data_IF_358965994127
#
_entry.id   IF_358965994127
#
_cell.length_a   1.000
_cell.length_b   1.000
_cell.length_c   1.000
_cell.angle_alpha   90.00
_cell.angle_beta   90.00
_cell.angle_gamma   90.00
#
_symmetry.space_group_name_H-M   'P 1'
#
loop_
_entity.id
_entity.type
_entity.pdbx_description
1 polymer ?
#
# COMPACT_ATOMS: atom_id res chain seq x y z
N UNK A 1 7.12 -1.30 32.79
CA UNK A 1 6.35 -2.72 32.80
C UNK A 1 7.40 -3.64 32.71
N UNK A 2 7.27 -4.87 33.09
CA UNK A 2 8.22 -6.02 32.56
C UNK A 2 7.72 -6.82 31.56
N UNK A 3 7.89 -6.30 30.27
CA UNK A 3 7.94 -6.96 28.36
C UNK A 3 8.82 -8.29 29.15
N UNK A 4 8.11 -9.38 28.75
CA UNK A 4 9.00 -10.79 28.47
C UNK A 4 9.84 -10.26 27.07
N UNK A 5 10.87 -10.79 27.22
CA UNK A 5 11.76 -11.17 25.74
C UNK A 5 12.68 -12.85 26.04
N UNK A 6 12.08 -13.14 24.88
CA UNK A 6 11.97 -14.68 24.28
C UNK A 6 13.68 -14.84 24.39
N UNK A 7 13.77 -15.93 24.94
CA UNK A 7 15.53 -16.41 25.08
C UNK A 7 15.87 -16.67 23.86
N UNK A 8 15.39 -17.33 22.77
CA UNK A 8 15.32 -17.26 21.46
C UNK A 8 15.69 -16.19 20.11
N UNK A 9 15.40 -15.38 20.83
CA UNK A 9 15.29 -14.20 20.27
C UNK A 9 16.40 -13.35 20.46
N UNK A 10 16.37 -12.76 21.75
CA UNK A 10 17.31 -12.28 22.11
C UNK A 10 18.88 -12.88 21.83
N UNK A 11 18.89 -14.36 22.01
CA UNK A 11 20.34 -14.82 22.04
C UNK A 11 20.63 -14.75 20.12
N UNK A 12 19.24 -14.69 19.40
CA UNK A 12 19.74 -14.46 17.72
C UNK A 12 20.23 -13.30 17.13
N UNK A 13 19.49 -12.59 18.24
CA UNK A 13 19.80 -11.30 17.55
C UNK A 13 20.62 -10.28 17.81
N UNK A 14 21.36 -10.61 19.71
CA UNK A 14 22.26 -10.12 20.06
C UNK A 14 23.80 -10.70 19.75
N UNK A 15 23.98 -12.50 19.29
CA UNK A 15 25.13 -12.55 18.52
C UNK A 15 25.11 -12.15 17.31
N UNK A 16 24.30 -11.57 16.42
CA UNK A 16 23.87 -11.39 15.26
C UNK A 16 24.41 -9.49 15.40
N UNK A 17 23.92 -8.80 16.07
CA UNK A 17 24.55 -7.60 16.35
C UNK A 17 26.11 -7.83 16.75
N UNK A 18 26.38 -8.25 17.74
CA UNK A 18 27.97 -8.25 18.33
C UNK A 18 29.46 -8.81 17.49
N UNK A 19 28.38 -9.68 16.73
CA UNK A 19 29.21 -10.78 15.63
C UNK A 19 30.19 -9.73 14.23
N UNK A 20 29.05 -8.40 13.89
CA UNK A 20 29.13 -7.82 13.32
C UNK A 20 29.99 -6.73 13.38
N UNK A 21 30.21 -6.16 15.34
CA UNK A 21 31.29 -5.65 15.78
C UNK A 21 32.69 -6.11 16.11
N UNK A 22 33.31 -7.80 15.80
CA UNK A 22 34.10 -8.39 15.90
C UNK A 22 34.60 -8.84 15.11
N UNK A 23 36.56 -8.91 14.83
CA UNK A 23 37.10 -9.63 13.64
C UNK A 23 37.09 -10.90 14.50
N UNK A 24 36.17 -11.64 13.29
CA UNK A 24 36.25 -13.17 14.09
C UNK A 24 37.48 -13.73 12.86
N UNK A 25 38.25 -14.10 13.50
CA UNK A 25 39.45 -14.94 11.86
C UNK A 25 38.90 -16.30 11.26
N UNK A 26 38.69 -16.44 10.11
CA UNK A 26 38.28 -17.15 9.14
C UNK A 26 36.76 -17.18 8.68
N UNK A 27 35.90 -16.16 9.41
CA UNK A 27 34.41 -16.18 9.40
C UNK A 27 33.79 -14.91 8.82
N UNK A 28 33.30 -15.32 7.73
CA UNK A 28 32.31 -14.23 6.64
C UNK A 28 31.49 -14.28 7.65
N UNK A 29 31.34 -13.57 8.50
CA UNK A 29 30.21 -12.72 9.11
C UNK A 29 28.70 -12.21 8.32
N UNK A 30 27.77 -12.32 8.09
CA UNK A 30 26.85 -11.74 7.37
C UNK A 30 26.37 -10.39 8.09
N UNK A 31 26.14 -9.36 7.16
CA UNK A 31 25.52 -7.79 7.71
C UNK A 31 24.13 -7.92 8.12
N UNK A 32 23.63 -8.32 7.08
CA UNK A 32 21.87 -8.08 7.55
C UNK A 32 21.77 -9.91 7.99
N UNK A 33 20.63 -9.46 8.92
CA UNK A 33 19.34 -10.46 9.36
C UNK A 33 17.99 -10.26 9.03
N UNK A 34 17.65 -11.50 8.24
CA UNK A 34 15.94 -11.62 7.86
C UNK A 34 15.62 -11.99 8.69
N UNK A 35 14.28 -11.50 9.69
CA UNK A 35 13.57 -12.29 10.92
C UNK A 35 12.16 -11.51 9.99
N UNK A 36 12.12 -12.76 9.40
CA UNK A 36 10.70 -13.19 9.17
C UNK A 36 9.45 -14.41 10.09
N UNK A 37 8.13 -14.17 9.73
CA UNK A 37 6.90 -15.04 10.71
C UNK A 37 6.10 -14.32 10.47
N UNK A 38 4.95 -14.70 11.04
CA UNK A 38 3.43 -14.58 11.02
C UNK A 38 3.08 -12.98 11.17
N UNK A 39 2.13 -12.31 10.80
CA UNK A 39 1.87 -10.80 11.42
C UNK A 39 0.95 -11.37 12.51
N UNK A 40 1.32 -10.43 13.54
CA UNK A 40 0.99 -10.51 14.96
C UNK A 40 2.18 -11.01 15.39
N UNK A 41 3.00 -11.29 15.44
CA UNK A 41 3.81 -12.41 16.20
C UNK A 41 4.81 -10.78 16.97
N UNK A 42 4.77 -10.13 17.07
CA UNK A 42 5.19 -9.32 18.00
C UNK A 42 7.06 -8.91 17.24
N UNK A 43 7.41 -9.48 15.97
CA UNK A 43 8.59 -10.09 15.63
C UNK A 43 9.17 -7.84 16.00
N UNK A 44 8.61 -7.09 15.82
CA UNK A 44 9.47 -5.75 15.42
C UNK A 44 9.98 -4.98 17.02
N UNK A 45 8.71 -5.43 18.08
CA UNK A 45 8.51 -5.37 18.99
C UNK A 45 9.79 -6.03 20.02
N UNK A 46 9.97 -7.10 19.78
CA UNK A 46 11.04 -8.33 20.35
C UNK A 46 12.33 -7.26 20.09
N UNK A 47 12.59 -7.13 18.84
CA UNK A 47 13.98 -6.31 18.46
C UNK A 47 14.25 -4.74 19.55
N UNK A 48 12.99 -4.18 19.56
CA UNK A 48 13.21 -3.00 20.46
C UNK A 48 13.26 -3.27 22.14
N UNK A 49 12.99 -4.70 21.84
CA UNK A 49 13.12 -5.00 23.96
C UNK A 49 14.75 -5.19 24.05
N UNK A 50 15.20 -5.99 22.79
CA UNK A 50 16.68 -6.05 22.75
C UNK A 50 17.37 -5.30 22.25
N UNK A 51 17.37 -3.95 21.83
CA UNK A 51 17.77 -2.65 22.04
C UNK A 51 18.16 -2.23 22.85
N UNK A 52 16.91 -1.87 23.73
CA UNK A 52 16.82 -1.17 24.95
C UNK A 52 17.82 -2.32 26.17
N UNK A 53 17.61 -3.70 25.82
CA UNK A 53 18.47 -4.02 27.06
C UNK A 53 19.63 -4.49 26.81
N UNK A 54 19.80 -4.28 25.59
CA UNK A 54 21.71 -4.32 25.43
C UNK A 54 22.12 -2.71 25.17
N UNK A 55 21.57 -1.50 25.38
CA UNK A 55 21.51 -0.36 25.01
C UNK A 55 22.37 0.45 23.68
N UNK A 56 21.79 -0.39 22.35
CA UNK A 56 21.97 -0.26 21.43
C UNK A 56 21.51 0.63 20.50
N UNK A 57 21.71 1.61 19.58
CA UNK A 57 21.68 2.69 19.08
C UNK A 57 20.61 2.10 17.86
N UNK A 58 19.11 2.04 17.74
CA UNK A 58 18.51 1.84 16.44
C UNK A 58 18.70 3.15 15.69
N UNK A 59 19.21 3.13 14.52
CA UNK A 59 18.03 3.58 13.37
C UNK A 59 17.18 3.17 12.31
N UNK A 60 15.83 3.97 12.42
CA UNK A 60 14.80 3.14 12.15
C UNK A 60 14.52 3.56 10.33
N UNK A 61 14.04 2.67 9.97
CA UNK A 61 13.09 2.80 8.16
C UNK A 61 12.67 2.10 8.14
N UNK A 62 10.84 3.09 7.64
CA UNK A 62 9.69 1.87 7.01
C UNK A 62 10.15 1.27 5.95
N UNK A 63 8.72 0.68 5.62
CA UNK A 63 8.71 0.24 4.26
C UNK A 63 8.21 0.97 3.18
N UNK A 64 7.35 2.15 3.81
CA UNK A 64 7.08 2.94 2.53
C UNK A 64 7.74 4.28 2.60
N UNK A 65 9.34 4.46 3.44
CA UNK A 65 10.10 5.59 2.85
C UNK A 65 11.23 4.54 1.91
N UNK A 66 10.59 2.92 1.45
CA UNK A 66 11.29 2.44 0.12
C UNK A 66 10.75 2.52 -1.10
N UNK A 67 9.45 3.20 -1.23
CA UNK A 67 8.54 3.68 -2.46
C UNK A 67 8.73 5.13 -2.38
N UNK A 68 8.75 5.35 -3.53
CA UNK A 68 8.96 6.49 -4.40
C UNK A 68 8.90 6.68 -5.40
N UNK A 69 7.94 7.86 -6.08
CA UNK A 69 7.74 7.83 -7.56
C UNK A 69 9.44 8.29 -8.28
N UNK A 70 10.50 8.67 -7.82
CA UNK A 70 12.15 9.06 -7.93
C UNK A 70 12.50 7.81 -8.02
N UNK A 71 13.14 7.48 -9.11
CA UNK A 71 13.94 6.22 -9.00
C UNK A 71 15.21 6.37 -8.81
N UNK A 72 15.11 5.50 -7.68
CA UNK A 72 16.76 5.27 -6.97
C UNK A 72 16.70 6.00 -5.80
N UNK A 73 15.38 7.01 -5.88
CA UNK A 73 15.41 7.68 -3.82
C UNK A 73 15.89 6.81 -2.72
N UNK A 74 14.77 5.41 -2.92
CA UNK A 74 14.84 4.58 -1.96
C UNK A 74 16.67 4.28 -1.80
N UNK A 75 17.33 4.16 -2.70
CA UNK A 75 18.45 3.32 -2.42
C UNK A 75 19.37 4.79 -2.40
N UNK A 76 19.39 5.62 -2.38
CA UNK A 76 20.05 7.06 -1.76
C UNK A 76 19.46 6.71 0.20
N UNK A 77 18.59 6.55 0.08
CA UNK A 77 17.90 6.86 1.41
C UNK A 77 18.68 5.88 2.51
N UNK A 78 18.65 4.54 1.93
CA UNK A 78 19.00 3.15 2.66
C UNK A 78 20.76 4.01 3.07
N UNK A 79 21.26 4.42 1.98
CA UNK A 79 23.01 4.70 2.14
C UNK A 79 23.20 6.13 3.21
N UNK A 80 21.97 6.84 3.30
CA UNK A 80 22.14 7.50 4.16
C UNK A 80 21.63 7.41 5.79
N UNK A 81 20.64 6.27 6.10
CA UNK A 81 20.55 5.87 7.00
C UNK A 81 21.87 5.19 7.61
N UNK A 82 22.51 4.60 6.47
CA UNK A 82 23.74 3.51 7.00
C UNK A 82 24.70 4.57 7.26
N UNK A 83 24.98 5.25 7.17
CA UNK A 83 25.81 6.29 6.93
C UNK A 83 25.37 7.15 9.00
N UNK A 84 23.87 7.60 8.91
CA UNK A 84 23.60 8.11 9.78
C UNK A 84 24.03 6.73 11.41
N UNK A 85 23.69 5.63 11.51
CA UNK A 85 24.10 4.79 12.31
C UNK A 85 25.53 4.65 12.86
N UNK A 86 26.25 4.72 11.54
CA UNK A 86 27.66 4.74 11.44
C UNK A 86 28.24 6.29 12.33
N UNK A 87 27.86 7.33 11.71
CA UNK A 87 28.30 8.77 12.80
C UNK A 87 27.37 8.35 14.40
N UNK A 88 27.00 7.82 14.30
CA UNK A 88 26.39 7.75 15.54
C UNK A 88 26.67 6.60 16.70
N UNK A 89 27.61 6.05 16.16
CA UNK A 89 28.47 4.60 16.92
C UNK A 89 29.47 5.59 17.39
N UNK A 90 30.19 6.83 16.26
CA UNK A 90 31.61 7.78 16.57
C UNK A 90 30.96 8.58 17.52
N UNK A 91 29.84 9.25 17.75
CA UNK A 91 29.57 9.90 18.61
C UNK A 91 29.23 9.64 20.03
N UNK A 92 28.47 8.26 19.45
CA UNK A 92 28.32 8.26 20.95
C UNK A 92 28.90 7.00 21.93
N UNK A 93 29.69 6.42 21.24
CA UNK A 93 30.27 5.20 21.58
C UNK A 93 30.01 3.88 22.23
N UNK A 94 28.66 3.92 21.44
CA UNK A 94 27.64 2.41 21.20
C UNK A 94 27.61 1.75 20.31
N UNK A 95 27.27 0.62 20.11
CA UNK A 95 26.74 0.22 18.90
C UNK A 95 25.62 0.37 18.70
N UNK A 96 25.54 0.46 17.64
CA UNK A 96 23.95 1.04 16.28
C UNK A 96 23.45 -0.38 15.34
N UNK A 97 21.94 0.00 14.92
CA UNK A 97 21.77 -0.98 14.23
C UNK A 97 20.59 -0.29 13.40
N UNK A 98 20.97 -0.67 11.77
CA UNK A 98 20.24 0.02 10.93
C UNK A 98 18.92 -1.33 10.77
N UNK A 99 17.89 -0.79 11.17
CA UNK A 99 16.48 -1.41 10.84
C UNK A 99 15.51 -1.42 10.30
N UNK A 100 15.14 -1.94 9.32
CA UNK A 100 14.03 -1.93 8.21
C UNK A 100 12.71 -2.72 8.11
N UNK A 101 11.86 -2.02 8.39
CA UNK A 101 10.72 -2.63 9.03
C UNK A 101 9.61 -2.62 8.13
N UNK A 102 9.33 -4.02 8.13
CA UNK A 102 8.24 -5.06 7.41
C UNK A 102 8.28 -4.84 5.59
N UNK A 103 9.60 -5.27 5.79
CA UNK A 103 10.06 -4.72 4.03
C UNK A 103 9.51 -5.23 3.06
N UNK A 104 8.42 -6.59 3.39
CA UNK A 104 7.44 -6.90 2.50
C UNK A 104 6.07 -5.92 1.86
N UNK A 105 5.65 -5.13 2.66
CA UNK A 105 5.09 -4.31 2.66
C UNK A 105 5.83 -3.09 1.43
N UNK A 106 6.68 -2.61 1.14
CA UNK A 106 7.67 -1.84 0.60
C UNK A 106 8.03 -2.59 -0.81
N UNK A 107 8.37 -3.92 -0.80
CA UNK A 107 9.13 -4.57 -1.73
C UNK A 107 8.15 -5.76 -2.40
N UNK A 108 6.62 -6.05 -1.78
CA UNK A 108 5.84 -6.99 -2.01
C UNK A 108 5.28 -6.57 -3.05
N UNK A 109 3.81 -7.72 -3.91
CA UNK A 109 3.34 -7.59 -4.86
C UNK A 109 2.13 -7.15 -4.42
N UNK A 110 1.37 -6.21 -4.91
CA UNK A 110 0.12 -5.62 -4.98
C UNK A 110 -0.39 -6.69 -6.29
N UNK A 111 -0.75 -7.69 -5.91
CA UNK A 111 -1.60 -8.77 -7.20
C UNK A 111 -0.50 -9.88 -8.03
N UNK A 112 -0.78 -10.91 -8.45
CA UNK A 112 -0.28 -11.52 -9.37
C UNK A 112 -0.25 -10.81 -10.76
N UNK A 113 -0.39 -9.56 -10.89
CA UNK A 113 -0.23 -9.32 -12.36
C UNK A 113 0.67 -7.95 -12.22
N UNK A 114 0.96 -7.31 -11.34
CA UNK A 114 1.84 -6.50 -11.38
C UNK A 114 3.87 -7.18 -11.01
N UNK A 115 4.43 -6.18 -11.69
CA UNK A 115 5.98 -6.78 -11.73
C UNK A 115 6.71 -5.99 -10.77
N UNK A 116 7.69 -6.66 -10.59
CA UNK A 116 9.26 -5.83 -9.67
C UNK A 116 8.98 -4.63 -10.14
N UNK A 117 8.68 -3.65 -9.00
CA UNK A 117 9.04 -2.26 -9.58
C UNK A 117 10.77 -2.39 -9.48
N UNK A 118 11.37 -1.08 -10.39
CA UNK A 118 12.41 -0.86 -10.40
C UNK A 118 12.99 -0.49 -9.36
N UNK A 119 12.55 0.36 -8.48
CA UNK A 119 12.91 0.67 -6.84
C UNK A 119 13.11 -0.72 -5.96
N UNK A 120 12.39 -1.80 -6.06
CA UNK A 120 12.45 -3.10 -5.51
C UNK A 120 13.66 -3.91 -5.98
N UNK A 121 14.24 -3.52 -7.50
CA UNK A 121 15.82 -4.00 -8.14
C UNK A 121 16.75 -3.21 -7.33
N UNK A 122 16.63 -1.83 -7.23
CA UNK A 122 17.39 -0.76 -6.45
C UNK A 122 17.55 -1.08 -5.24
N UNK A 123 17.22 -1.39 -4.25
CA UNK A 123 16.81 -1.93 -3.17
C UNK A 123 17.48 -2.88 -2.71
N UNK A 124 17.18 -3.75 -3.39
CA UNK A 124 18.03 -5.20 -2.91
C UNK A 124 19.26 -4.87 -3.69
N UNK A 125 19.81 -4.22 -4.79
CA UNK A 125 21.07 -4.00 -5.46
C UNK A 125 22.06 -3.42 -4.28
N UNK A 126 21.43 -2.18 -3.37
CA UNK A 126 21.79 -1.00 -2.57
C UNK A 126 22.56 -2.48 -1.28
N UNK A 127 21.12 -3.06 -0.73
CA UNK A 127 21.55 -3.96 0.31
C UNK A 127 22.99 -5.27 -0.24
N UNK A 128 22.86 -5.37 -1.62
CA UNK A 128 24.62 -6.29 -1.45
C UNK A 128 25.18 -5.47 -1.58
N UNK A 129 24.95 -3.89 -2.43
CA UNK A 129 26.45 -3.71 -2.51
C UNK A 129 27.08 -3.05 -1.06
N UNK A 130 26.34 -2.52 -0.09
CA UNK A 130 26.70 -2.83 1.32
C UNK A 130 27.02 -3.68 2.48
N UNK A 131 26.43 -4.65 2.00
CA UNK A 131 26.66 -5.88 2.27
C UNK A 131 28.10 -6.61 2.42
N UNK A 132 28.95 -6.27 0.55
CA UNK A 132 30.05 -6.26 0.37
C UNK A 132 30.68 -5.52 0.52
N UNK A 133 30.65 -4.09 0.77
CA UNK A 133 31.50 -3.53 1.11
C UNK A 133 31.19 -2.54 2.19
N UNK A 134 30.91 -3.08 3.69
CA UNK A 134 30.00 -2.20 4.94
C UNK A 134 30.55 -1.05 5.36
N UNK A 135 32.37 -0.92 5.03
CA UNK A 135 32.92 0.06 5.82
C UNK A 135 33.53 1.37 4.55
N UNK A 136 32.60 1.27 3.31
CA UNK A 136 32.91 2.03 1.87
C UNK A 136 31.41 2.35 1.32
N UNK A 137 30.62 3.00 2.09
CA UNK A 137 29.18 3.54 1.56
C UNK A 137 28.77 4.63 1.13
N UNK A 138 29.13 5.34 -0.34
CA UNK A 138 28.83 6.56 -0.48
C UNK A 138 27.69 6.73 -0.40
N UNK A 139 27.63 8.05 -1.00
CA UNK A 139 26.49 8.94 -1.70
C UNK A 139 26.02 9.24 -3.26
N UNK A 140 25.12 8.83 -3.57
CA UNK A 140 25.44 9.20 -5.42
C UNK A 140 26.47 10.45 -5.43
N UNK A 141 27.24 11.10 -5.95
CA UNK A 141 27.60 11.90 -6.28
C UNK A 141 28.35 12.66 -5.46
N UNK A 142 29.11 12.24 -3.92
CA UNK A 142 29.95 12.11 -3.12
C UNK A 142 30.84 10.84 -3.16
N UNK A 143 32.40 11.42 -2.78
CA UNK A 143 33.72 9.98 -2.85
C UNK A 143 33.92 10.28 -1.69
N UNK A 144 33.67 9.95 -0.76
CA UNK A 144 34.65 10.30 0.28
C UNK A 144 35.72 9.15 0.75
N UNK A 145 36.68 9.34 0.79
CA UNK A 145 38.17 8.32 0.98
C UNK A 145 37.67 7.05 2.15
N UNK A 146 36.84 8.06 3.21
CA UNK A 146 37.36 7.91 4.68
C UNK A 146 36.25 6.19 4.78
N UNK A 147 37.19 4.83 5.40
CA UNK A 147 36.50 4.35 5.84
C UNK A 147 34.89 4.39 6.72
N UNK A 148 34.12 4.26 7.01
CA UNK A 148 33.15 4.22 7.94
C UNK A 148 32.67 3.05 8.85
N UNK A 149 32.18 2.88 9.72
CA UNK A 149 31.89 1.84 10.72
C UNK A 149 31.19 1.24 10.13
N UNK A 150 31.44 -0.16 10.62
CA UNK A 150 30.26 -1.66 10.12
C UNK A 150 29.29 -1.59 10.86
N UNK A 151 27.91 -1.69 10.43
CA UNK A 151 26.92 -1.43 11.09
C UNK A 151 25.93 -2.27 11.07
N UNK A 152 25.82 -3.48 11.65
CA UNK A 152 24.82 -4.70 11.78
C UNK A 152 22.95 -4.54 10.81
N UNK A 153 22.75 -5.01 9.92
CA UNK A 153 21.37 -4.61 9.57
C UNK A 153 20.57 -5.71 10.03
N UNK A 154 19.37 -5.24 10.53
CA UNK A 154 18.08 -6.29 10.63
C UNK A 154 16.88 -5.78 9.61
N UNK A 155 16.47 -6.76 9.25
CA UNK A 155 15.26 -6.66 8.21
C UNK A 155 14.00 -7.64 8.62
N UNK A 156 12.80 -6.52 9.20
CA UNK A 156 11.51 -7.63 9.19
C UNK A 156 10.64 -7.63 7.78
N UNK A 157 9.82 -8.82 8.27
CA UNK A 157 9.10 -8.99 7.26
C UNK A 157 8.16 -10.23 7.68
N UNK A 158 7.02 -10.58 6.92
CA UNK A 158 6.31 -11.43 6.80
C UNK A 158 6.87 -12.82 6.27
N UNK A 159 6.76 -12.76 4.76
CA UNK A 159 7.72 -14.02 3.71
C UNK A 159 8.90 -13.36 3.48
N UNK A 160 9.56 -14.04 3.41
CA UNK A 160 11.09 -14.14 2.61
C UNK A 160 11.32 -14.74 1.40
N UNK A 161 9.99 -15.80 1.05
CA UNK A 161 10.33 -16.61 -0.19
C UNK A 161 10.55 -15.77 -1.43
N UNK A 162 10.27 -14.51 -1.62
CA UNK A 162 9.75 -13.33 -2.83
C UNK A 162 10.73 -12.92 -2.62
N UNK A 163 11.84 -12.45 -1.76
CA UNK A 163 12.98 -11.59 -1.49
C UNK A 163 13.78 -12.02 -2.73
N UNK A 164 14.51 -11.01 -3.18
CA UNK A 164 15.61 -11.05 -3.97
C UNK A 164 16.84 -12.47 -3.95
N UNK A 165 16.58 -13.57 -4.59
CA UNK A 165 17.48 -14.88 -3.88
C UNK A 165 19.15 -14.18 -4.15
N UNK A 166 19.31 -13.49 -4.48
CA UNK A 166 20.73 -12.77 -4.68
C UNK A 166 21.68 -12.61 -3.34
N UNK A 167 20.40 -11.91 -2.53
CA UNK A 167 20.75 -11.21 -0.97
C UNK A 167 21.13 -12.74 0.05
N UNK A 168 20.61 -13.67 -0.27
CA UNK A 168 20.50 -15.05 0.57
C UNK A 168 21.60 -15.51 0.03
N UNK A 169 22.18 -16.24 -1.08
CA UNK A 169 22.55 -17.02 -1.48
C UNK A 169 24.52 -16.74 -1.47
N UNK A 170 24.76 -15.52 -1.13
CA UNK A 170 26.31 -15.08 -1.12
C UNK A 170 26.87 -15.08 0.14
N UNK A 171 25.99 -15.22 1.41
CA UNK A 171 26.22 -14.88 2.63
C UNK A 171 26.06 -13.88 3.09
N UNK A 172 25.86 -12.97 2.47
CA UNK A 172 25.51 -11.97 2.81
C UNK A 172 24.11 -11.51 3.77
N UNK A 173 23.11 -11.94 3.57
CA UNK A 173 22.00 -12.24 5.41
C UNK A 173 22.05 -13.72 5.04
N UNK A 174 22.00 -13.62 6.77
CA UNK A 174 21.16 -14.72 7.43
C UNK A 174 19.61 -14.39 7.74
N UNK A 175 19.02 -15.74 7.24
CA UNK A 175 17.52 -15.59 7.60
C UNK A 175 17.01 -16.38 9.29
N UNK A 176 16.10 -15.70 9.45
CA UNK A 176 15.89 -16.33 11.07
C UNK A 176 14.16 -16.54 10.70
N UNK A 177 13.27 -17.42 11.53
CA UNK A 177 11.79 -17.81 11.48
C UNK A 177 11.38 -17.86 12.89
N UNK A 178 10.52 -16.88 13.28
CA UNK A 178 9.84 -15.90 14.18
C UNK A 178 8.51 -16.40 14.09
N UNK A 179 8.58 -17.54 15.14
CA UNK A 179 6.98 -18.13 15.51
C UNK A 179 7.50 -18.49 16.80
N UNK A 180 6.26 -17.71 17.68
CA UNK A 180 6.77 -17.91 19.13
C UNK A 180 6.08 -19.29 19.95
N UNK A 181 6.54 -20.25 20.54
CA UNK A 181 6.20 -21.45 20.87
C UNK A 181 5.43 -21.21 22.12
N UNK A 182 4.74 -22.38 22.77
CA UNK A 182 3.58 -22.07 23.83
C UNK A 182 4.74 -21.57 25.25
N UNK A 183 5.53 -21.67 25.14
CA UNK A 183 6.30 -20.76 26.72
C UNK A 183 6.11 -19.37 26.28
N UNK A 184 6.73 -19.12 24.68
CA UNK A 184 6.91 -18.11 24.69
C UNK A 184 5.56 -17.36 24.57
N UNK A 185 4.81 -17.86 23.99
CA UNK A 185 3.41 -17.14 24.35
C UNK A 185 2.79 -17.18 25.53
N UNK A 186 2.80 -17.61 26.16
CA UNK A 186 2.69 -17.27 27.77
C UNK A 186 3.64 -16.58 28.12
N UNK A 187 5.00 -16.46 28.17
CA UNK A 187 5.79 -14.73 28.17
C UNK A 187 5.45 -14.16 27.79
N UNK A 188 5.23 -13.68 26.95
CA UNK A 188 4.63 -12.73 26.04
C UNK A 188 3.35 -11.92 26.34
N UNK A 189 2.31 -13.47 27.01
CA UNK A 189 1.00 -12.47 27.29
C UNK A 189 1.22 -12.32 28.82
N UNK A 190 1.97 -13.23 29.41
CA UNK A 190 2.40 -12.66 30.86
C UNK A 190 2.69 -11.29 31.12
N UNK A 191 3.65 -10.66 30.35
CA UNK A 191 4.17 -9.34 30.04
C UNK A 191 2.74 -8.78 29.47
N UNK A 192 2.37 -8.90 28.95
CA UNK A 192 1.42 -7.80 29.07
C UNK A 192 0.48 -7.48 29.72
N UNK A 193 -0.29 -8.54 30.59
CA UNK A 193 -1.07 -8.66 31.46
C UNK A 193 -0.13 -8.02 33.07
N UNK A 194 0.90 -8.00 33.16
CA UNK A 194 1.80 -7.87 34.22
C UNK A 194 1.40 -6.61 35.14
N UNK A 195 0.51 -5.58 35.15
CA UNK A 195 -0.21 -4.93 35.89
C UNK A 195 -1.28 -4.88 36.32
N UNK A 196 -1.73 -6.35 35.80
CA UNK A 196 -3.30 -5.93 36.19
C UNK A 196 -3.49 -7.55 36.93
N UNK A 197 -2.34 -7.82 37.49
CA UNK A 197 -2.44 -9.19 38.78
C UNK A 197 -3.16 -10.41 38.60
N UNK A 198 -3.47 -11.31 36.99
CA UNK A 198 -3.62 -12.09 36.43
C UNK A 198 -3.23 -13.24 36.76
N UNK A 199 -3.93 -13.97 37.31
CA UNK A 199 -2.72 -15.36 37.90
C UNK A 199 -1.87 -15.85 36.29
N UNK A 200 -0.85 -16.65 36.94
CA UNK A 200 -0.45 -17.55 35.79
C UNK A 200 -0.85 -18.74 35.28
N UNK A 201 -1.81 -19.43 35.77
CA UNK A 201 -2.28 -20.50 35.57
C UNK A 201 -3.76 -19.84 34.67
N UNK A 202 -4.20 -18.68 34.44
CA UNK A 202 -5.07 -18.37 33.96
C UNK A 202 -5.14 -17.18 32.50
N UNK A 203 -3.31 -16.62 32.73
CA UNK A 203 -2.86 -16.62 31.06
C UNK A 203 -2.57 -18.20 30.08
N UNK A 204 -2.05 -19.06 30.88
CA UNK A 204 -1.70 -20.26 30.45
C UNK A 204 -3.17 -20.94 29.86
N UNK A 205 -4.72 -21.07 30.63
CA UNK A 205 -5.70 -21.16 30.02
C UNK A 205 -5.95 -20.32 28.69
N UNK A 206 -5.90 -19.31 29.04
CA UNK A 206 -6.07 -18.45 28.11
C UNK A 206 -5.54 -18.19 26.78
N UNK A 207 -4.27 -18.21 26.69
CA UNK A 207 -3.24 -19.09 25.58
C UNK A 207 -3.62 -20.07 24.84
N UNK A 208 -4.24 -21.15 26.08
CA UNK A 208 -4.70 -22.46 25.23
C UNK A 208 -6.09 -22.51 24.51
N UNK A 209 -6.95 -21.65 25.24
CA UNK A 209 -7.67 -21.07 24.91
C UNK A 209 -8.10 -20.61 23.17
N UNK A 210 -7.31 -19.71 22.84
CA UNK A 210 -6.91 -19.36 21.99
C UNK A 210 -5.43 -19.26 21.29
N UNK A 211 -5.44 -21.07 21.12
CA UNK A 211 -4.37 -21.35 20.25
C UNK A 211 -3.57 -21.00 18.75
N UNK A 212 -4.25 -20.44 17.80
CA UNK A 212 -4.29 -19.70 16.72
C UNK A 212 -4.21 -18.54 16.20
N UNK A 213 -4.51 -17.77 17.61
CA UNK A 213 -4.22 -16.10 17.95
C UNK A 213 -3.10 -16.04 17.78
N UNK A 214 -2.40 -14.87 17.04
CA UNK A 214 -1.10 -14.09 17.22
C UNK A 214 -0.85 -13.54 18.43
N UNK A 215 0.24 -12.84 18.45
CA UNK A 215 0.37 -11.73 19.92
C UNK A 215 -0.47 -10.81 19.61
N UNK A 216 -0.10 -10.11 18.88
CA UNK A 216 -1.51 -8.43 19.05
C UNK A 216 -2.68 -8.79 19.02
N UNK A 217 -3.69 -9.99 19.18
CA UNK A 217 -5.00 -10.51 19.26
C UNK A 217 -4.78 -10.22 20.72
N UNK A 218 -3.99 -10.84 21.71
CA UNK A 218 -3.93 -10.54 23.11
C UNK A 218 -3.79 -9.07 23.84
N UNK A 219 -2.97 -8.44 23.09
CA UNK A 219 -2.76 -6.61 23.21
C UNK A 219 -3.73 -5.93 22.83
N UNK A 220 -5.02 -6.43 21.62
CA UNK A 220 -5.75 -5.96 21.30
C UNK A 220 -7.10 -6.27 22.25
N UNK A 221 -6.87 -7.28 23.27
CA UNK A 221 -8.04 -8.32 24.08
C UNK A 221 -7.43 -7.14 25.20
N UNK A 222 -5.95 -7.18 25.91
CA UNK A 222 -6.12 -5.79 26.86
C UNK A 222 -6.51 -4.52 26.98
N UNK A 223 -6.66 -4.16 25.28
CA UNK A 223 -6.91 -2.78 25.20
C UNK A 223 -8.50 -2.34 25.34
N UNK A 224 -8.93 -3.55 24.74
CA UNK A 224 -10.65 -4.00 24.96
C UNK A 224 -11.11 -3.54 25.86
N UNK A 225 -10.76 -3.98 27.49
CA UNK A 225 -11.23 -3.97 28.43
C UNK A 225 -11.46 -2.75 28.97
N UNK A 226 -10.56 -1.95 28.48
CA UNK A 226 -11.01 -0.08 29.01
C UNK A 226 -11.98 0.55 27.91
N UNK A 227 -12.25 -0.17 26.76
CA UNK A 227 -13.05 0.62 26.08
C UNK A 227 -14.47 0.66 26.56
N UNK A 228 -14.70 -0.29 28.04
CA UNK A 228 -16.17 -0.09 28.61
C UNK A 228 -15.87 0.82 29.43
N UNK A 229 -14.58 1.62 30.12
CA UNK A 229 -14.88 2.48 30.97
C UNK A 229 -14.66 4.13 29.96
N UNK A 230 -14.43 3.94 29.05
CA UNK A 230 -14.04 5.24 28.03
C UNK A 230 -15.23 5.09 27.34
N UNK A 231 -16.40 4.07 26.88
CA UNK A 231 -17.46 4.67 26.55
C UNK A 231 -18.29 4.83 27.81
N UNK A 232 -18.53 4.33 28.78
CA UNK A 232 -19.02 5.22 29.91
C UNK A 232 -18.35 6.23 30.20
N UNK A 233 -17.40 7.12 30.18
CA UNK A 233 -16.62 8.68 30.42
C UNK A 233 -17.34 9.38 29.35
N UNK A 234 -17.22 8.52 27.94
CA UNK A 234 -17.93 9.61 26.71
C UNK A 234 -19.50 9.97 26.62
N UNK A 235 -20.50 8.93 27.81
CA UNK A 235 -21.90 8.85 27.94
C UNK A 235 -21.99 9.74 29.09
N UNK A 236 -20.38 9.80 30.21
CA UNK A 236 -21.34 11.08 31.22
C UNK A 236 -20.91 12.69 30.66
N UNK A 237 -19.99 12.65 30.02
CA UNK A 237 -19.23 13.94 29.54
C UNK A 237 -20.08 14.37 28.62
N UNK A 238 -20.92 13.67 27.56
CA UNK A 238 -21.42 14.03 26.05
C UNK A 238 -20.72 13.93 25.23
N UNK A 239 -21.07 13.48 23.96
CA UNK A 239 -20.24 13.12 22.58
C UNK A 239 -20.40 14.42 21.87
N UNK A 240 -21.02 15.44 22.26
CA UNK A 240 -20.26 16.95 21.84
C UNK A 240 -19.36 17.49 22.52
N UNK A 241 -18.86 16.95 23.89
CA UNK A 241 -18.06 18.07 24.28
C UNK A 241 -17.07 16.95 24.93
N UNK A 242 -16.85 15.44 24.44
CA UNK A 242 -15.57 14.95 25.13
C UNK A 242 -14.37 15.35 24.24
N UNK A 243 -14.60 15.72 22.82
CA UNK A 243 -13.18 16.43 22.53
C UNK A 243 -12.55 17.64 23.33
N UNK A 244 -13.28 18.63 23.87
CA UNK A 244 -12.88 19.37 24.42
C UNK A 244 -12.55 19.17 25.38
N UNK A 245 -13.35 18.31 26.39
CA UNK A 245 -12.59 17.67 28.09
C UNK A 245 -11.67 16.87 27.79
N UNK A 246 -10.81 16.30 26.88
CA UNK A 246 -9.61 15.79 26.79
C UNK A 246 -8.28 16.53 26.31
N UNK A 247 -9.09 17.30 25.15
CA UNK A 247 -7.71 17.93 24.58
C UNK A 247 -7.50 19.31 25.10
N UNK A 248 -8.34 19.87 25.43
CA UNK A 248 -8.33 21.51 25.50
C UNK A 248 -9.46 21.86 26.89
N UNK A 249 -8.88 21.31 28.37
CA UNK A 249 -9.22 21.26 29.46
C UNK A 249 -7.86 21.93 30.61
N UNK A 250 -8.63 22.40 31.90
CA UNK A 250 -7.65 22.73 32.44
C UNK A 250 -7.83 21.70 33.39
N UNK A 251 -8.90 20.98 33.25
CA UNK A 251 -9.10 19.74 34.27
C UNK A 251 -7.87 18.16 34.47
N UNK A 252 -7.51 17.49 35.16
CA UNK A 252 -7.25 16.70 35.43
C UNK A 252 -7.89 15.88 34.53
N UNK A 253 -7.48 14.91 33.41
CA UNK A 253 -8.11 13.40 32.84
C UNK A 253 -8.26 12.71 34.06
N UNK A 254 -9.21 11.75 33.25
CA UNK A 254 -10.25 10.88 33.92
C UNK A 254 -9.15 9.94 34.29
N UNK A 255 -9.30 9.56 35.70
CA UNK A 255 -8.67 7.68 36.42
C UNK A 255 -9.35 7.03 36.32
N UNK A 256 -8.86 6.29 35.11
CA UNK A 256 -9.30 4.62 34.92
C UNK A 256 -9.06 3.83 35.96
N UNK A 257 -9.82 3.18 36.24
CA UNK A 257 -9.57 1.81 37.34
C UNK A 257 -8.97 0.65 36.24
N UNK A 258 -8.19 -0.56 36.75
CA UNK A 258 -8.41 -1.59 36.48
C UNK A 258 -9.86 -2.38 36.21
N UNK A 259 -9.77 -2.45 34.72
CA UNK A 259 -10.93 -3.23 34.94
C UNK A 259 -11.30 -4.59 35.03
N UNK A 260 -12.52 -5.67 34.75
CA UNK A 260 -12.25 -7.15 35.25
C UNK A 260 -10.97 -7.76 34.53
N UNK A 261 -10.45 -8.37 35.00
CA UNK A 261 -9.33 -9.04 34.26
C UNK A 261 -9.50 -10.54 34.95
N UNK A 262 -10.70 -11.21 35.31
CA UNK A 262 -11.21 -12.29 35.55
C UNK A 262 -11.23 -13.15 34.24
N UNK A 263 -10.53 -14.37 34.20
CA UNK A 263 -10.71 -15.07 32.87
C UNK A 263 -11.94 -15.79 32.07
N UNK A 264 -13.27 -15.38 32.85
CA UNK A 264 -14.30 -15.67 32.33
C UNK A 264 -14.63 -14.22 31.34
N UNK A 265 -14.70 -13.12 31.89
CA UNK A 265 -14.56 -11.81 31.08
C UNK A 265 -13.28 -11.95 30.01
N UNK A 266 -12.05 -12.45 30.24
CA UNK A 266 -11.00 -12.23 29.34
C UNK A 266 -11.20 -13.38 28.37
N UNK A 267 -12.13 -14.61 28.48
CA UNK A 267 -12.05 -15.32 27.38
C UNK A 267 -13.75 -14.99 26.67
N UNK A 268 -14.30 -14.19 27.48
CA UNK A 268 -15.90 -13.62 26.54
C UNK A 268 -15.39 -12.45 25.94
N UNK A 269 -14.38 -11.41 25.59
CA UNK A 269 -13.89 -10.89 25.15
C UNK A 269 -13.11 -11.06 24.02
N UNK A 270 -12.44 -12.16 24.24
CA UNK A 270 -11.74 -12.86 23.29
C UNK A 270 -12.74 -13.31 22.39
N UNK A 271 -14.05 -14.17 22.30
CA UNK A 271 -14.65 -15.24 21.69
C UNK A 271 -15.12 -14.19 20.73
N UNK A 272 -15.31 -12.90 21.29
CA UNK A 272 -16.65 -11.85 21.05
C UNK A 272 -15.03 -11.15 19.41
N UNK A 273 -13.76 -10.65 19.92
CA UNK A 273 -12.77 -10.46 18.82
C UNK A 273 -12.67 -11.71 17.69
N UNK A 274 -12.69 -12.94 18.28
CA UNK A 274 -12.44 -14.12 17.13
C UNK A 274 -13.88 -14.16 16.14
N UNK A 275 -14.74 -13.87 16.95
CA UNK A 275 -16.20 -13.96 15.55
C UNK A 275 -16.46 -12.36 15.17
N UNK A 276 -15.63 -11.69 15.35
CA UNK A 276 -15.78 -10.23 14.56
C UNK A 276 -14.26 -10.74 13.80
N UNK A 277 -13.10 -10.79 13.55
CA UNK A 277 -12.06 -11.42 12.99
C UNK A 277 -12.60 -12.36 12.09
N UNK A 278 -13.28 -13.08 11.99
CA UNK A 278 -14.05 -13.78 11.30
C UNK A 278 -14.99 -13.44 10.80
N UNK A 279 -15.76 -12.48 10.73
CA UNK A 279 -16.67 -11.70 9.72
C UNK A 279 -16.21 -10.73 8.72
N UNK A 280 -14.81 -10.69 9.43
CA UNK A 280 -14.07 -9.19 8.39
C UNK A 280 -13.69 -10.48 7.54
N UNK A 281 -13.25 -11.78 7.52
CA UNK A 281 -12.77 -12.68 6.56
C UNK A 281 -13.40 -12.92 5.74
N UNK A 282 -14.63 -13.46 6.35
CA UNK A 282 -16.14 -13.90 5.38
C UNK A 282 -16.70 -12.67 4.08
N UNK A 283 -16.15 -11.37 4.88
CA UNK A 283 -16.94 -10.16 4.02
C UNK A 283 -15.61 -9.90 2.98
N UNK A 284 -14.48 -10.38 3.34
CA UNK A 284 -12.87 -10.24 2.19
C UNK A 284 -13.87 -11.68 1.10
N UNK A 285 -13.49 -12.65 1.54
CA UNK A 285 -13.78 -13.80 1.45
C UNK A 285 -14.86 -13.48 -0.61
N UNK A 286 -15.93 -12.89 0.25
CA UNK A 286 -17.13 -12.76 -0.67
C UNK A 286 -16.75 -11.22 -1.18
N UNK A 287 -16.43 -10.21 -1.44
CA UNK A 287 -15.48 -9.18 -1.81
C UNK A 287 -14.98 -9.92 -3.22
N UNK A 288 -13.48 -10.50 -2.61
CA UNK A 288 -12.76 -11.00 -3.73
C UNK A 288 -13.55 -12.39 -4.68
N UNK A 289 -15.01 -12.59 -3.98
CA UNK A 289 -15.65 -13.96 -4.76
C UNK A 289 -16.40 -13.19 -6.07
N UNK A 290 -16.68 -11.91 -5.47
CA UNK A 290 -17.65 -10.76 -6.41
C UNK A 290 -16.92 -10.49 -7.35
N UNK A 291 -15.66 -9.92 -7.35
CA UNK A 291 -14.43 -9.84 -7.90
C UNK A 291 -14.14 -9.98 -9.13
N UNK A 292 -14.02 -11.54 -8.78
CA UNK A 292 -13.92 -12.63 -9.92
C UNK A 292 -14.89 -12.86 -10.53
N UNK A 293 -16.38 -12.70 -10.18
CA UNK A 293 -17.15 -12.75 -10.98
C UNK A 293 -17.53 -11.72 -12.05
N UNK A 294 -17.05 -10.76 -11.59
CA UNK A 294 -17.02 -9.52 -12.13
C UNK A 294 -15.80 -9.53 -13.59
N UNK A 295 -14.69 -9.86 -13.34
CA UNK A 295 -14.06 -10.61 -14.00
C UNK A 295 -14.03 -11.31 -14.71
N UNK A 296 -14.89 -12.83 -14.90
CA UNK A 296 -15.01 -13.60 -15.74
C UNK A 296 -15.43 -13.53 -17.57
N UNK A 297 -14.64 -13.69 -18.11
CA UNK A 297 -15.12 -13.46 -19.64
C UNK A 297 -16.36 -14.55 -19.52
N UNK A 298 -17.06 -13.95 -19.86
CA UNK A 298 -18.19 -14.78 -21.14
C UNK A 298 -17.61 -15.83 -22.06
N UNK A 299 -17.84 -16.92 -21.98
CA UNK A 299 -17.32 -17.98 -23.28
C UNK A 299 -17.45 -19.07 -23.03
N UNK A 300 -18.62 -19.42 -23.64
CA UNK A 300 -19.46 -21.00 -23.78
C UNK A 300 -21.24 -20.49 -24.15
N UNK A 301 -21.73 -20.31 -25.28
CA UNK A 301 -22.39 -21.10 -25.46
C UNK A 301 -22.49 -22.03 -26.78
N UNK A 302 -23.25 -23.26 -26.45
CA UNK A 302 -23.15 -24.56 -26.98
C UNK A 302 -23.60 -24.47 -28.25
N UNK A 303 -23.10 -25.17 -29.10
CA UNK A 303 -23.69 -25.08 -30.61
C UNK A 303 -24.23 -26.50 -30.87
N UNK A 304 -25.90 -26.27 -30.78
CA UNK A 304 -26.43 -27.47 -31.87
C UNK A 304 -26.48 -28.01 -33.48
N UNK A 305 -25.88 -28.83 -33.96
CA UNK A 305 -25.54 -29.24 -35.17
C UNK A 305 -26.05 -28.88 -36.09
N UNK A 306 -25.88 -28.14 -37.51
CA UNK A 306 -26.74 -28.17 -38.39
C UNK A 306 -27.00 -29.24 -39.60
N UNK A 307 -28.43 -29.64 -40.17
CA UNK A 307 -28.68 -30.37 -41.03
C UNK A 307 -29.65 -29.87 -42.00
N UNK A 308 -29.03 -29.44 -43.35
CA UNK A 308 -29.55 -29.61 -44.82
C UNK A 308 -30.51 -29.36 -45.43
N UNK A 309 -30.57 -28.31 -45.96
CA UNK A 309 -31.39 -28.01 -47.37
C UNK A 309 -32.89 -28.35 -47.83
N UNK A 310 -33.46 -27.53 -48.58
CA UNK A 310 -33.35 -26.26 -49.05
C UNK A 310 -34.94 -25.94 -50.03
N UNK A 311 -35.09 -24.24 -50.01
CA UNK A 311 -35.51 -23.82 -51.27
C UNK A 311 -36.93 -22.73 -50.97
N UNK A 312 -37.19 -22.07 -52.03
CA UNK A 312 -38.64 -21.18 -52.39
C UNK A 312 -38.72 -19.74 -51.51
N UNK A 313 -38.96 -19.03 -52.60
CA UNK A 313 -39.17 -17.71 -52.46
C UNK A 313 -40.89 -17.62 -52.59
N UNK A 314 -41.64 -16.20 -52.45
CA UNK A 314 -41.08 -15.12 -52.17
C UNK A 314 -42.05 -14.16 -51.21
N UNK A 315 -42.26 -13.01 -51.18
CA UNK A 315 -42.68 -11.95 -52.16
C UNK A 315 -42.57 -10.17 -51.45
N UNK A 316 -42.21 -9.18 -52.23
CA UNK A 316 -42.61 -7.73 -51.64
C UNK A 316 -43.23 -7.40 -51.31
N UNK A 317 -43.05 -6.19 -50.94
CA UNK A 317 -44.17 -4.79 -50.63
C UNK A 317 -44.38 -3.68 -49.60
N UNK A 318 -43.88 -2.19 -49.90
CA UNK A 318 -43.73 -1.37 -48.73
C UNK A 318 -45.14 -0.78 -48.65
N UNK A 319 -45.79 1.17 -48.41
CA UNK A 319 -45.20 2.07 -47.97
C UNK A 319 -45.25 3.07 -47.06
N UNK A 320 -44.53 3.76 -46.45
CA UNK A 320 -45.22 5.36 -46.07
C UNK A 320 -45.15 5.49 -44.33
N UNK A 321 -45.18 6.59 -44.36
CA UNK A 321 -45.01 7.97 -43.41
C UNK A 321 -46.42 8.60 -42.77
N UNK A 322 -46.84 9.44 -41.40
CA UNK A 322 -46.28 10.74 -41.50
C UNK A 322 -46.80 11.19 -40.06
N UNK A 323 -45.87 12.44 -39.07
CA UNK A 323 -46.84 13.13 -38.97
C UNK A 323 -46.47 13.16 -37.08
N UNK A 324 -46.60 14.21 -36.56
CA UNK A 324 -46.97 15.08 -36.06
C UNK A 324 -46.51 15.75 -34.52
N UNK A 325 -46.60 17.16 -34.45
CA UNK A 325 -45.88 18.23 -33.12
C UNK A 325 -47.31 18.99 -32.82
N UNK A 326 -46.84 19.58 -31.73
CA UNK A 326 -46.94 21.22 -31.72
C UNK A 326 -46.12 21.59 -30.82
N UNK A 327 -46.12 22.94 -30.70
CA UNK A 327 -45.27 23.72 -29.69
C UNK A 327 -46.31 24.74 -27.95
N UNK A 328 -46.02 25.43 -27.36
CA UNK A 328 -45.20 27.09 -27.42
C UNK A 328 -44.91 27.50 -26.12
N UNK A 329 -44.09 28.65 -26.05
CA UNK A 329 -44.14 29.67 -24.57
C UNK A 329 -42.76 30.12 -24.76
N UNK A 330 -42.72 32.01 -25.26
CA UNK A 330 -41.60 32.54 -24.34
C UNK A 330 -41.56 33.50 -23.57
N UNK A 331 -40.82 34.54 -22.60
CA UNK A 331 -40.47 35.14 -22.11
C UNK A 331 -39.58 36.11 -22.24
N UNK A 332 -39.61 37.60 -22.25
CA UNK A 332 -38.28 38.87 -22.36
C UNK A 332 -37.97 39.27 -21.08
N UNK A 333 -36.72 40.09 -21.11
CA UNK A 333 -35.95 40.64 -19.96
C UNK A 333 -34.56 40.95 -20.49
N UNK A 334 -34.60 42.44 -20.35
CA UNK A 334 -33.65 43.39 -20.65
C UNK A 334 -32.98 44.60 -19.16
N UNK A 335 -31.67 44.43 -19.61
CA UNK A 335 -31.46 46.15 -18.51
C UNK A 335 -29.51 46.09 -18.52
N UNK A 336 -29.01 47.24 -18.57
CA UNK A 336 -27.99 47.73 -19.35
C UNK A 336 -26.39 48.08 -18.43
N UNK A 337 -25.72 47.57 -19.57
CA UNK A 337 -24.65 47.78 -19.30
C UNK A 337 -23.39 49.31 -18.48
N UNK A 338 -22.61 48.85 -18.03
CA UNK A 338 -21.07 49.72 -17.93
C UNK A 338 -20.27 49.06 -18.13
N UNK A 339 -18.80 50.03 -18.64
CA UNK A 339 -17.71 48.91 -19.70
C UNK A 339 -16.75 49.47 -18.93
N UNK A 340 -15.73 48.00 -19.27
CA UNK A 340 -13.67 48.32 -19.23
C UNK A 340 -13.76 47.60 -20.38
N UNK A 341 -12.70 47.59 -20.57
CA UNK A 341 -11.99 46.71 -21.60
C UNK A 341 -9.87 46.93 -21.50
N UNK A 342 -9.61 46.01 -22.47
CA UNK A 342 -9.65 44.75 -23.28
C UNK A 342 -8.32 43.99 -22.47
N UNK A 343 -7.93 42.47 -23.18
CA UNK A 343 -8.05 42.39 -24.76
C UNK A 343 -8.86 40.93 -25.59
N UNK A 344 -8.56 40.83 -26.72
CA UNK A 344 -8.94 39.69 -27.63
C UNK A 344 -8.84 38.63 -26.88
N UNK A 345 -9.51 37.48 -26.81
CA UNK A 345 -9.43 36.06 -26.71
C UNK A 345 -10.22 35.96 -27.76
N UNK A 346 -9.87 34.66 -28.60
CA UNK A 346 -10.55 33.92 -29.49
C UNK A 346 -11.47 33.16 -29.51
N UNK A 347 -13.06 33.46 -29.14
CA UNK A 347 -14.06 32.93 -28.60
C UNK A 347 -14.19 31.63 -30.26
N UNK A 348 -13.34 30.79 -29.86
CA UNK A 348 -13.87 29.50 -31.28
C UNK A 348 -15.33 29.07 -30.70
N UNK A 349 -16.03 29.08 -32.04
CA UNK A 349 -17.77 28.89 -31.61
C UNK A 349 -17.27 27.31 -31.16
N UNK A 350 -18.69 27.07 -30.69
CA UNK A 350 -18.56 25.37 -30.41
C UNK A 350 -19.67 24.93 -31.52
N UNK A 351 -18.74 24.07 -32.65
CA UNK A 351 -19.51 23.42 -33.24
C UNK A 351 -19.10 21.84 -32.94
N UNK A 352 -20.10 21.00 -32.79
CA UNK A 352 -20.39 19.49 -31.97
C UNK A 352 -19.57 18.86 -32.67
N UNK A 353 -17.72 18.89 -32.58
CA UNK A 353 -17.07 17.97 -33.59
C UNK A 353 -15.72 18.43 -32.39
N UNK A 354 -14.63 17.29 -32.62
CA UNK A 354 -13.36 16.95 -31.83
C UNK A 354 -12.47 18.32 -32.07
N UNK A 355 -11.33 18.44 -31.47
CA UNK A 355 -10.36 19.69 -31.54
C UNK A 355 -9.60 19.34 -32.71
N UNK A 356 -9.26 20.08 -33.58
CA UNK A 356 -8.56 19.40 -34.80
C UNK A 356 -6.99 18.67 -34.38
N UNK A 357 -6.28 19.25 -32.75
CA UNK A 357 -5.30 18.70 -32.14
C UNK A 357 -5.52 17.52 -31.72
N UNK A 358 -6.70 16.95 -31.11
CA UNK A 358 -7.08 15.90 -30.49
C UNK A 358 -7.12 14.45 -31.61
N UNK A 359 -7.57 15.17 -32.53
CA UNK A 359 -7.83 14.35 -33.91
C UNK A 359 -6.40 14.07 -34.86
N UNK A 360 -5.45 15.15 -34.40
CA UNK A 360 -4.29 14.89 -35.36
C UNK A 360 -3.42 13.84 -34.27
N UNK A 361 -3.48 14.09 -32.90
CA UNK A 361 -2.55 12.98 -31.82
C UNK A 361 -3.53 11.55 -31.82
N UNK A 362 -4.49 11.27 -32.10
CA UNK A 362 -5.25 10.15 -32.60
C UNK A 362 -5.46 9.71 -33.67
N UNK A 363 -4.31 10.37 -34.61
CA UNK A 363 -4.48 9.78 -36.10
C UNK A 363 -2.77 9.51 -35.84
N UNK A 364 -1.91 10.05 -35.25
CA UNK A 364 -0.47 9.64 -35.04
C UNK A 364 -0.50 8.59 -34.18
N UNK A 365 -0.76 8.29 -33.15
CA UNK A 365 -1.08 7.00 -32.45
C UNK A 365 -1.46 5.98 -33.06
N UNK A 366 -2.75 5.40 -33.91
CA UNK A 366 -2.95 5.17 -35.10
C UNK A 366 -1.87 4.72 -36.07
N UNK A 367 -1.63 5.18 -36.71
CA UNK A 367 -0.52 5.34 -37.85
C UNK A 367 0.53 4.21 -37.66
N UNK A 368 1.15 5.08 -36.24
CA UNK A 368 2.51 4.19 -35.38
C UNK A 368 2.02 3.00 -35.11
N UNK A 369 0.57 2.85 -35.20
CA UNK A 369 0.43 1.14 -34.55
C UNK A 369 0.08 0.96 -33.48
N UNK A 370 -0.35 1.77 -32.73
CA UNK A 370 -0.15 1.81 -31.12
C UNK A 370 -1.33 1.80 -30.98
N UNK A 371 -1.80 1.37 -29.73
CA UNK A 371 -3.30 0.92 -29.38
C UNK A 371 -3.66 2.35 -28.63
N UNK A 372 -4.72 3.01 -28.22
CA UNK A 372 -5.13 4.25 -28.04
C UNK A 372 -5.74 4.16 -26.62
N UNK A 373 -5.22 4.71 -25.72
CA UNK A 373 -5.73 5.02 -24.20
C UNK A 373 -6.34 6.41 -24.42
N UNK A 374 -7.86 6.53 -23.76
CA UNK A 374 -8.16 7.70 -23.53
C UNK A 374 -8.45 7.42 -21.93
N UNK A 375 -8.20 8.52 -20.91
CA UNK A 375 -8.28 8.73 -20.03
C UNK A 375 -8.77 10.14 -19.78
N UNK A 376 -9.47 10.54 -18.39
CA UNK A 376 -10.39 11.49 -18.06
C UNK A 376 -10.16 11.63 -16.45
N UNK A 377 -9.48 12.79 -15.89
CA UNK A 377 -9.24 13.22 -14.55
C UNK A 377 -10.11 14.24 -14.29
N UNK A 378 -10.87 14.47 -12.69
CA UNK A 378 -11.60 15.63 -12.52
C UNK A 378 -10.42 17.13 -11.52
N UNK A 379 -11.01 18.21 -11.80
CA UNK A 379 -9.88 19.34 -11.55
C UNK A 379 -9.51 19.33 -10.36
N UNK A 380 -9.90 18.26 -9.23
CA UNK A 380 -8.84 18.26 -7.83
C UNK A 380 -8.34 17.04 -8.04
N UNK A 381 -8.62 15.58 -8.70
CA UNK A 381 -7.64 14.93 -9.22
C UNK A 381 -6.42 15.24 -9.63
N UNK A 382 -6.70 16.26 -10.84
CA UNK A 382 -5.49 16.47 -11.75
C UNK A 382 -4.38 17.11 -10.93
N UNK A 383 -4.52 17.20 -9.99
CA UNK A 383 -3.12 18.25 -9.25
C UNK A 383 -2.37 16.77 -8.48
N UNK A 384 -2.72 15.87 -8.26
CA UNK A 384 -2.30 14.51 -7.73
C UNK A 384 -1.99 13.29 -9.14
N UNK A 385 -2.08 14.08 -10.33
CA UNK A 385 -1.64 13.40 -11.54
C UNK A 385 -2.64 11.87 -11.57
N UNK A 386 -3.67 11.36 -10.55
CA UNK A 386 -4.65 10.55 -10.64
C UNK A 386 -5.64 10.26 -11.58
N UNK A 387 -5.14 9.91 -12.91
CA UNK A 387 -5.78 9.53 -13.71
C UNK A 387 -6.76 8.67 -14.51
N UNK A 388 -8.17 8.39 -14.87
CA UNK A 388 -8.93 7.39 -14.79
C UNK A 388 -9.04 7.06 -16.11
N UNK A 389 -8.88 5.53 -16.61
CA UNK A 389 -9.51 5.06 -17.69
C UNK A 389 -10.81 4.75 -18.28
N UNK A 390 -11.18 6.00 -19.47
CA UNK A 390 -12.61 5.75 -19.61
C UNK A 390 -12.65 4.69 -20.80
N UNK A 391 -11.23 4.19 -21.62
CA UNK A 391 -11.53 3.52 -22.83
C UNK A 391 -10.29 2.83 -23.24
N UNK A 392 -9.65 1.43 -23.83
CA UNK A 392 -8.90 0.96 -24.60
C UNK A 392 -9.01 0.83 -25.47
N UNK A 393 -8.66 1.57 -26.69
CA UNK A 393 -8.91 0.85 -28.27
C UNK A 393 -7.71 -0.11 -28.71
N UNK A 394 -7.78 -0.97 -29.22
CA UNK A 394 -6.98 -2.22 -29.67
C UNK A 394 -6.54 -2.36 -30.88
N UNK A 395 -7.95 -2.00 -31.87
CA UNK A 395 -7.91 -2.42 -33.25
C UNK A 395 -7.37 -1.15 -33.69
N UNK A 396 -6.81 -0.72 -35.10
CA UNK A 396 -6.76 0.55 -35.76
C UNK A 396 -7.70 0.61 -36.71
N UNK A 397 -8.92 1.05 -36.02
CA UNK A 397 -9.96 1.25 -36.38
C UNK A 397 -10.40 2.92 -36.11
N UNK A 398 -10.01 4.07 -36.96
CA UNK A 398 -9.95 5.52 -37.22
C UNK A 398 -11.54 6.13 -36.75
N UNK A 399 -12.16 5.47 -37.56
CA UNK A 399 -13.72 5.46 -36.86
C UNK A 399 -14.24 4.95 -35.66
N UNK A 400 -14.25 3.93 -35.54
CA UNK A 400 -14.27 3.17 -33.61
C UNK A 400 -13.42 4.40 -32.53
N UNK A 401 -12.02 4.55 -33.20
CA UNK A 401 -11.72 5.47 -31.98
C UNK A 401 -12.28 7.01 -31.93
N UNK A 402 -12.29 7.61 -33.30
CA UNK A 402 -13.35 8.92 -33.39
C UNK A 402 -14.76 8.97 -32.71
N UNK A 403 -15.11 8.41 -32.92
CA UNK A 403 -16.52 7.98 -32.12
C UNK A 403 -16.94 8.07 -30.72
N UNK A 404 -15.24 6.81 -30.06
CA UNK A 404 -15.52 6.86 -28.82
C UNK A 404 -14.59 7.87 -28.13
N UNK A 405 -13.83 8.81 -28.37
CA UNK A 405 -13.37 10.21 -27.72
C UNK A 405 -14.64 11.16 -28.10
N UNK A 406 -15.44 11.65 -29.40
CA UNK A 406 -16.49 12.00 -29.41
C UNK A 406 -17.57 11.98 -28.41
N UNK A 407 -17.59 10.38 -27.78
CA UNK A 407 -18.28 10.07 -26.42
C UNK A 407 -17.81 11.03 -25.49
N UNK A 408 -16.65 10.67 -24.71
CA UNK A 408 -15.77 10.93 -24.02
C UNK A 408 -15.88 12.61 -23.57
N UNK A 409 -15.59 12.95 -25.04
CA UNK A 409 -16.00 15.40 -24.89
C UNK A 409 -16.96 15.19 -24.75
N UNK A 410 -18.42 14.32 -24.79
CA UNK A 410 -19.34 14.68 -24.47
C UNK A 410 -19.66 14.46 -22.79
N UNK A 411 -19.64 12.64 -22.89
CA UNK A 411 -19.59 12.73 -21.12
C UNK A 411 -18.72 12.93 -20.10
N UNK A 412 -17.58 13.79 -20.47
CA UNK A 412 -16.66 14.32 -19.49
C UNK A 412 -16.38 15.74 -19.61
N UNK A 413 -17.19 16.52 -20.32
CA UNK A 413 -17.10 17.76 -20.88
C UNK A 413 -16.37 18.83 -19.65
N UNK A 414 -16.62 18.50 -18.67
CA UNK A 414 -16.09 19.01 -17.51
C UNK A 414 -14.97 18.42 -17.01
N UNK A 415 -14.02 17.88 -17.16
CA UNK A 415 -12.78 16.79 -16.57
C UNK A 415 -11.51 17.36 -17.82
N UNK A 416 -10.32 17.32 -17.76
CA UNK A 416 -9.28 16.87 -18.35
C UNK A 416 -9.20 15.45 -18.84
N UNK A 417 -8.94 15.50 -20.47
CA UNK A 417 -9.17 14.75 -21.28
C UNK A 417 -7.84 14.21 -21.68
N UNK A 418 -7.25 13.07 -21.53
CA UNK A 418 -6.11 13.07 -22.19
C UNK A 418 -5.50 11.61 -23.41
N UNK A 419 -5.06 11.66 -24.36
CA UNK A 419 -5.18 10.48 -25.09
C UNK A 419 -3.07 10.19 -24.67
N UNK A 420 -3.32 8.52 -24.57
CA UNK A 420 -2.21 7.68 -24.32
C UNK A 420 -1.79 6.83 -25.63
N UNK A 421 -0.76 6.98 -25.96
CA UNK A 421 -0.03 5.94 -26.99
C UNK A 421 0.23 4.43 -26.32
N UNK A 422 -0.06 3.44 -26.61
CA UNK A 422 0.39 2.17 -25.60
C UNK A 422 0.46 0.86 -27.10
N UNK A 423 2.20 1.12 -27.05
CA UNK A 423 3.16 -0.03 -27.63
C UNK A 423 2.42 -1.60 -27.43
N UNK A 424 1.41 -2.03 -28.56
CA UNK A 424 1.07 -3.75 -28.53
C UNK A 424 1.74 -5.22 -28.24
N UNK A 425 3.28 -4.72 -28.38
CA UNK A 425 4.45 -5.26 -27.91
C UNK A 425 4.49 -5.23 -26.43
N UNK A 426 4.98 -4.18 -25.96
CA UNK A 426 5.87 -4.17 -24.85
C UNK A 426 4.57 -3.61 -23.57
N UNK A 427 3.66 -3.31 -23.82
CA UNK A 427 2.42 -2.54 -23.18
C UNK A 427 2.69 -1.38 -22.66
N UNK A 428 3.99 -0.85 -23.01
CA UNK A 428 4.31 0.46 -22.48
C UNK A 428 3.74 2.01 -23.04
N UNK A 429 3.56 2.77 -22.12
CA UNK A 429 3.05 4.21 -22.60
C UNK A 429 4.15 4.83 -23.70
N UNK A 430 3.95 5.37 -24.68
CA UNK A 430 4.49 6.02 -25.52
C UNK A 430 4.41 7.35 -25.90
N UNK A 431 2.76 7.76 -25.78
CA UNK A 431 2.73 9.20 -26.55
C UNK A 431 1.46 9.27 -25.06
N UNK A 432 1.81 10.74 -23.79
CA UNK A 432 0.32 10.93 -23.31
C UNK A 432 0.48 12.61 -23.83
N UNK A 433 -0.93 13.22 -24.22
CA UNK A 433 -0.76 14.33 -24.68
C UNK A 433 -2.62 14.51 -23.82
N UNK A 434 -2.31 15.76 -23.14
CA UNK A 434 -4.07 16.14 -23.04
C UNK A 434 -4.44 17.30 -23.88
N UNK A 435 -5.71 16.46 -24.21
CA UNK A 435 -6.30 17.16 -25.72
C UNK A 435 -7.70 18.05 -25.30
N UNK A 436 -8.29 17.94 -24.05
CA UNK A 436 -9.16 18.23 -23.26
C UNK A 436 -8.60 19.27 -22.10
N UNK A 437 -8.69 20.50 -21.99
CA UNK A 437 -9.23 21.08 -20.37
C UNK A 437 -10.02 21.73 -20.18
N UNK A 438 -10.66 21.61 -19.03
CA UNK A 438 -11.79 22.36 -18.46
C UNK A 438 -11.37 24.05 -18.86
N UNK A 439 -12.74 24.59 -18.82
CA UNK A 439 -12.58 26.33 -18.47
C UNK A 439 -12.64 26.64 -17.48
#
# INVERSE_FOLDING_TARGET
>A
MSYYLAPRFLDKLSIHITKNYLDLPGVKVPLILGIHGRKGEGKSFQCELVFERMGVIPVHMSAGELESPDAGDPARLIRLRYREAAEAVKVNGKMAVLMINDIDAGMGRVDQFTQYTVNTQLVAGTLMNIADNPTNVQLPGSYDAEPIQRIPIIVTGNDFSTLYAPLIRDGRMEKFYWEPDRADRIGIVSGIFAGDGVSRSDIEKLVDTFPNQAIDFYSALHSRLYDEQVRNFIQQIGIERVSLRVVNSTERLPEFRPPDFSLAHLIELGELLVREQQRIQELRLVQTYHHNLHYSPQSRSEQPIESGYPSAQPSFATPAASSYSPSSGPSNGHSDAVQSQPPQANASQTNGGLPPDALQVLQEILDRGQRLGIETVDARRFRTNSWQCYNVISERNLAAAKAALEACFADHARDYIRLVGIDPRDRRRTVETIVHRPS
#
